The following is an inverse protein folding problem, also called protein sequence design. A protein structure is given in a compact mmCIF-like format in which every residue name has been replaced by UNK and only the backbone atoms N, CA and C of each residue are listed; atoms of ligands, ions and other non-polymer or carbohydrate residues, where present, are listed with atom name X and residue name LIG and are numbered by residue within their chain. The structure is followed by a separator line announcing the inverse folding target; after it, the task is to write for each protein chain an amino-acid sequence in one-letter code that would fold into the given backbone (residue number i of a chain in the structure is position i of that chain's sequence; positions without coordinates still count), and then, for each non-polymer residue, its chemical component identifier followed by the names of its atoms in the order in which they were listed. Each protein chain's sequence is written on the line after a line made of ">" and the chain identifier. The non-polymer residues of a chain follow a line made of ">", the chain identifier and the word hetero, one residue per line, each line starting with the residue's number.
data_IF_209113240891
#
_entry.id   IF_209113240891
#
_cell.length_a   1.000
_cell.length_b   1.000
_cell.length_c   1.000
_cell.angle_alpha   90.00
_cell.angle_beta   90.00
_cell.angle_gamma   90.00
#
_symmetry.space_group_name_H-M   'P 1'
#
loop_
_entity.id
_entity.type
_entity.pdbx_description
1 polymer ?
#
# COMPACT_ATOMS: atom_id res chain seq x y z
N UNK A 1 -3.01 -12.93 15.30
CA UNK A 1 -3.64 -11.39 16.08
C UNK A 1 -2.88 -10.10 15.41
N UNK A 2 -1.81 -9.98 14.88
CA UNK A 2 -1.17 -8.85 14.56
C UNK A 2 -1.80 -8.95 13.02
N UNK A 3 -1.66 -9.33 12.02
CA UNK A 3 -2.58 -9.48 10.54
C UNK A 3 -4.07 -8.82 10.53
N UNK A 4 -5.09 -9.75 11.53
CA UNK A 4 -6.42 -9.12 11.88
C UNK A 4 -6.62 -7.62 12.09
N UNK A 5 -5.50 -7.59 13.42
CA UNK A 5 -5.53 -5.95 13.92
C UNK A 5 -4.96 -4.90 12.82
N UNK A 6 -4.46 -5.20 11.96
CA UNK A 6 -3.30 -4.44 10.40
C UNK A 6 -4.42 -4.33 9.44
N UNK A 7 -5.69 -5.08 9.34
CA UNK A 7 -6.91 -4.60 8.21
C UNK A 7 -7.41 -3.98 8.74
N UNK A 8 -8.35 -4.55 10.40
CA UNK A 8 -8.94 -3.72 10.91
C UNK A 8 -8.07 -1.88 10.76
N UNK A 9 -7.22 -1.20 11.68
CA UNK A 9 -6.53 -0.73 11.28
C UNK A 9 -6.17 -0.24 10.20
N UNK A 10 -5.62 -0.28 9.08
CA UNK A 10 -5.07 -0.17 7.45
C UNK A 10 -6.34 -0.20 6.65
N UNK A 11 -7.14 -1.01 6.35
CA UNK A 11 -8.60 -1.38 5.66
C UNK A 11 -9.91 -0.70 6.27
N UNK A 12 -10.39 -1.43 7.03
CA UNK A 12 -11.96 -1.63 7.77
C UNK A 12 -11.88 -0.18 8.45
N UNK A 13 -11.46 0.07 9.10
CA UNK A 13 -11.29 1.72 10.17
C UNK A 13 -11.81 2.82 9.22
N UNK A 14 -10.33 2.64 8.18
CA UNK A 14 -10.00 4.08 7.12
C UNK A 14 -11.25 4.44 5.64
N UNK A 15 -11.71 3.16 5.67
CA UNK A 15 -12.64 3.00 4.51
C UNK A 15 -14.18 3.04 5.22
N UNK A 16 -14.81 2.84 6.24
CA UNK A 16 -16.13 3.37 7.15
C UNK A 16 -15.91 4.82 7.36
N UNK A 17 -14.58 5.74 7.90
CA UNK A 17 -14.49 7.13 7.80
C UNK A 17 -14.68 7.83 6.85
N UNK A 18 -13.65 6.82 5.39
CA UNK A 18 -14.29 7.76 3.60
C UNK A 18 -15.64 7.70 3.41
N UNK A 19 -16.70 6.54 3.53
CA UNK A 19 -17.44 6.65 3.60
C UNK A 19 -18.64 7.38 3.96
N UNK A 20 -17.95 7.97 5.46
CA UNK A 20 -18.98 8.82 6.47
C UNK A 20 -18.23 10.35 5.80
N UNK A 21 -17.13 10.42 5.65
CA UNK A 21 -16.82 12.14 5.07
C UNK A 21 -16.97 12.07 3.21
N UNK A 22 -17.38 11.60 2.59
CA UNK A 22 -17.23 11.59 1.21
C UNK A 22 -18.85 11.30 0.86
N UNK A 23 -19.48 10.61 1.94
CA UNK A 23 -20.89 10.10 1.87
C UNK A 23 -21.39 9.42 0.56
N UNK A 24 -20.18 8.74 0.58
CA UNK A 24 -20.61 7.60 -0.96
C UNK A 24 -21.06 6.20 -0.30
N UNK A 25 -21.01 5.33 -1.35
CA UNK A 25 -21.57 4.26 -1.19
C UNK A 25 -20.22 3.20 -1.39
N UNK A 26 -19.95 2.53 0.14
CA UNK A 26 -18.78 1.23 0.01
C UNK A 26 -18.37 0.68 -1.57
N UNK A 27 -19.21 0.45 -2.07
CA UNK A 27 -19.14 -0.02 -3.43
C UNK A 27 -18.36 0.40 -4.33
N UNK A 28 -18.29 2.07 -4.17
CA UNK A 28 -17.98 2.81 -5.48
C UNK A 28 -16.60 3.37 -4.32
N UNK A 29 -16.44 2.99 -3.32
CA UNK A 29 -14.83 3.12 -2.94
C UNK A 29 -14.34 1.80 -3.39
N UNK A 30 -14.69 0.52 -3.65
CA UNK A 30 -13.70 -0.56 -4.02
C UNK A 30 -13.91 -0.57 -5.35
N UNK A 31 -14.41 0.15 -6.41
CA UNK A 31 -14.76 -0.14 -7.81
C UNK A 31 -13.21 0.45 -8.63
N UNK A 32 -13.37 -0.60 -9.50
CA UNK A 32 -12.05 -0.92 -10.51
C UNK A 32 -10.23 -0.66 -9.48
N UNK A 33 -10.67 -0.79 -8.01
CA UNK A 33 -9.84 -0.93 -7.38
C UNK A 33 -8.03 -1.78 -7.84
N UNK A 34 -8.64 -3.45 -8.68
CA UNK A 34 -8.28 -4.11 -8.54
C UNK A 34 -8.02 -4.64 -10.10
N UNK A 35 -7.43 -5.04 -10.69
CA UNK A 35 -7.81 -6.23 -11.90
C UNK A 35 -7.66 -7.27 -11.36
N UNK A 36 -8.37 -8.63 -11.26
CA UNK A 36 -8.26 -9.60 -10.46
C UNK A 36 -7.71 -11.13 -11.42
N UNK A 37 -7.75 -10.46 -12.76
CA UNK A 37 -6.87 -11.74 -13.70
C UNK A 37 -5.18 -11.62 -13.00
N UNK A 38 -4.74 -10.02 -13.47
CA UNK A 38 -3.57 -9.78 -12.79
C UNK A 38 -2.78 -10.20 -11.89
N UNK A 39 -3.80 -9.48 -10.60
CA UNK A 39 -3.51 -9.74 -8.93
C UNK A 39 -3.46 -11.71 -9.23
N UNK A 40 -4.51 -12.29 -9.26
CA UNK A 40 -4.24 -13.77 -8.99
C UNK A 40 -3.11 -14.70 -9.38
N UNK A 41 -2.18 -13.93 -11.01
CA UNK A 41 -1.11 -14.57 -11.35
C UNK A 41 0.04 -13.72 -10.36
N UNK A 42 0.16 -11.93 -10.23
CA UNK A 42 0.97 -12.09 -9.23
C UNK A 42 1.11 -12.63 -7.86
N UNK A 43 0.04 -12.15 -7.39
CA UNK A 43 -0.11 -13.26 -6.21
C UNK A 43 0.57 -14.56 -6.36
N UNK A 44 0.12 -15.40 -6.87
CA UNK A 44 0.73 -16.75 -6.84
C UNK A 44 2.09 -16.47 -6.93
N UNK A 45 2.65 -16.12 -7.95
CA UNK A 45 4.21 -15.93 -8.60
C UNK A 45 4.79 -15.56 -6.47
N UNK A 46 4.56 -14.46 -6.63
CA UNK A 46 4.59 -13.28 -5.23
C UNK A 46 4.90 -14.44 -4.16
N UNK A 47 4.00 -15.38 -3.76
CA UNK A 47 3.78 -16.37 -2.97
C UNK A 47 4.81 -17.24 -2.70
N UNK A 48 5.11 -17.75 -4.34
CA UNK A 48 6.01 -18.56 -4.44
C UNK A 48 7.15 -18.28 -4.24
N UNK A 49 7.53 -17.16 -4.77
CA UNK A 49 9.02 -16.54 -4.41
C UNK A 49 9.21 -16.07 -2.96
N UNK A 50 7.85 -15.62 -2.26
CA UNK A 50 8.05 -15.32 -1.03
C UNK A 50 8.37 -16.67 0.24
N UNK A 51 7.91 -17.67 -0.25
CA UNK A 51 8.10 -18.76 0.55
C UNK A 51 9.31 -19.13 0.93
N UNK A 52 9.46 -19.24 -0.41
CA UNK A 52 11.27 -19.42 -0.98
C UNK A 52 12.01 -19.01 0.07
N UNK A 53 12.14 -17.42 -0.19
CA UNK A 53 13.25 -16.82 0.60
C UNK A 53 12.96 -16.59 2.01
N UNK A 54 11.73 -16.19 2.08
CA UNK A 54 10.97 -16.47 3.90
C UNK A 54 10.24 -17.14 4.07
N UNK A 55 10.08 -17.54 5.58
CA UNK A 55 8.78 -18.52 5.94
C UNK A 55 7.60 -18.65 5.41
N UNK A 56 6.70 -18.96 5.76
CA UNK A 56 5.27 -18.88 5.87
C UNK A 56 4.97 -17.33 6.38
N UNK A 57 5.12 -17.66 7.75
CA UNK A 57 4.76 -16.14 8.89
C UNK A 57 4.80 -15.03 8.10
N UNK A 58 6.27 -14.98 8.07
CA UNK A 58 6.89 -13.56 7.29
C UNK A 58 6.14 -13.45 5.90
N UNK A 59 5.79 -14.26 4.74
CA UNK A 59 5.46 -14.43 3.98
C UNK A 59 3.54 -13.81 4.40
N UNK A 60 2.52 -14.13 4.89
CA UNK A 60 1.62 -13.86 5.09
C UNK A 60 1.62 -11.81 5.56
N UNK A 61 2.67 -12.00 6.26
CA UNK A 61 3.03 -10.90 7.23
C UNK A 61 3.31 -9.56 5.91
N UNK A 62 4.19 -9.85 5.52
CA UNK A 62 4.50 -8.67 4.70
C UNK A 62 3.54 -8.57 3.48
N UNK A 63 2.80 -10.05 3.25
CA UNK A 63 1.63 -9.38 2.31
C UNK A 63 0.29 -8.35 3.20
N UNK A 64 0.62 -8.92 3.95
CA UNK A 64 -0.90 -7.94 4.50
C UNK A 64 -0.39 -6.67 4.71
N UNK A 65 0.81 -6.57 5.23
CA UNK A 65 1.25 -4.81 5.67
C UNK A 65 1.29 -4.37 4.48
N UNK A 66 1.86 -5.09 3.18
CA UNK A 66 1.87 -4.47 2.06
C UNK A 66 0.66 -3.50 1.17
N UNK A 67 -0.52 -4.67 1.74
CA UNK A 67 -1.94 -4.82 0.84
C UNK A 67 -2.78 -3.72 1.83
N UNK A 68 -2.20 -3.38 2.91
CA UNK A 68 -2.74 -2.16 4.01
C UNK A 68 -2.53 -1.07 3.92
N UNK A 69 -1.04 -0.71 3.94
CA UNK A 69 -0.28 0.32 3.68
C UNK A 69 -0.69 0.90 2.52
N UNK A 70 -0.90 0.06 0.95
CA UNK A 70 -0.93 0.60 -0.20
C UNK A 70 -2.45 0.43 -0.41
N UNK A 71 -3.36 0.18 0.40
CA UNK A 71 -4.91 0.52 0.18
C UNK A 71 -4.79 1.51 0.78
N UNK A 72 -4.30 1.72 1.84
CA UNK A 72 -4.78 2.98 3.08
C UNK A 72 -4.22 4.48 1.77
N UNK A 73 -2.53 4.48 1.58
CA UNK A 73 -2.04 5.83 0.92
C UNK A 73 -2.78 5.83 -0.91
N UNK A 74 -2.62 4.82 -1.37
CA UNK A 74 -2.67 4.77 -3.00
C UNK A 74 -3.71 4.82 -3.27
N UNK A 75 -5.13 4.35 -2.51
CA UNK A 75 -6.17 4.58 -2.72
C UNK A 75 -6.80 5.17 -1.80
N UNK A 76 -7.04 5.05 -0.51
CA UNK A 76 -8.06 6.07 0.36
C UNK A 76 -7.87 7.64 0.22
N UNK A 77 -6.39 7.54 0.98
CA UNK A 77 -5.94 9.25 1.03
C UNK A 77 -5.58 9.52 -0.20
N UNK A 78 -5.43 8.95 -1.33
CA UNK A 78 -5.23 9.56 -2.63
C UNK A 78 -6.46 9.93 -3.13
N UNK A 79 -7.07 9.17 -3.19
CA UNK A 79 -8.54 10.10 -3.41
C UNK A 79 -8.65 11.31 -2.61
N UNK A 80 -8.97 11.45 -1.21
CA UNK A 80 -8.89 12.74 -0.66
C UNK A 80 -7.97 13.82 -1.09
N UNK A 81 -6.87 13.14 -1.42
CA UNK A 81 -6.09 14.76 -2.14
C UNK A 81 -5.93 14.82 -3.48
N UNK A 82 -6.90 14.03 -4.15
CA UNK A 82 -7.25 14.30 -5.45
C UNK A 82 -8.30 15.60 -5.68
N UNK A 83 -9.36 15.39 -4.48
CA UNK A 83 -9.91 16.44 -4.05
C UNK A 83 -9.38 18.22 -3.99
N UNK A 84 -8.16 18.11 -3.79
CA UNK A 84 -7.77 19.76 -3.58
C UNK A 84 -6.77 19.72 -4.35
N UNK A 85 -5.96 18.82 -5.13
CA UNK A 85 -4.80 18.94 -5.64
C UNK A 85 -4.60 18.55 -6.26
N UNK A 86 -4.09 18.74 -7.91
CA UNK A 86 -3.47 17.82 -8.72
C UNK A 86 -2.69 16.40 -8.70
N UNK A 87 -2.74 15.69 -9.61
CA UNK A 87 -2.33 14.41 -9.57
C UNK A 87 -0.65 14.50 -9.12
N UNK A 88 0.04 15.47 -9.47
CA UNK A 88 1.69 15.58 -9.20
C UNK A 88 1.86 15.46 -7.44
N UNK A 89 0.61 16.64 -7.42
CA UNK A 89 0.77 17.55 -5.93
C UNK A 89 0.03 16.22 -5.37
N UNK A 90 -0.90 15.64 -5.32
CA UNK A 90 -1.48 14.49 -4.99
C UNK A 90 -0.21 13.44 -4.40
N UNK A 91 0.52 12.70 -5.66
CA UNK A 91 1.75 11.74 -5.33
C UNK A 91 2.99 12.01 -4.61
N UNK A 92 2.82 13.58 -4.97
CA UNK A 92 3.94 14.18 -3.88
C UNK A 92 3.79 14.29 -2.50
N UNK A 93 2.76 15.01 -2.44
CA UNK A 93 2.15 14.85 -0.82
C UNK A 93 1.85 13.62 -0.58
N UNK A 94 1.07 12.77 -0.73
CA UNK A 94 0.82 11.54 -0.47
C UNK A 94 2.45 10.23 -0.19
N UNK A 95 3.13 10.88 -0.88
CA UNK A 95 4.61 10.31 -0.49
C UNK A 95 5.60 10.52 0.22
N UNK A 96 5.22 11.74 1.01
CA UNK A 96 5.97 12.70 1.94
C UNK A 96 4.85 12.05 3.31
N UNK A 97 3.63 12.08 3.42
CA UNK A 97 3.07 11.39 4.36
C UNK A 97 3.11 9.84 4.59
N UNK A 98 3.63 9.10 3.65
CA UNK A 98 3.82 7.49 3.49
C UNK A 98 5.54 7.46 4.45
N UNK A 99 6.67 8.38 3.52
CA UNK A 99 7.38 8.31 4.30
C UNK A 99 7.48 9.26 5.41
N UNK A 100 7.15 10.15 6.02
CA UNK A 100 7.06 10.74 6.81
C UNK A 100 6.70 10.36 8.50
N UNK A 101 5.29 10.41 7.95
CA UNK A 101 4.04 10.07 8.91
C UNK A 101 3.48 8.49 9.56
N UNK A 102 3.70 7.94 8.49
CA UNK A 102 3.53 6.05 8.92
C UNK A 102 4.77 5.81 9.81
N UNK A 103 6.05 6.27 8.61
CA UNK A 103 7.43 5.78 9.43
C UNK A 103 7.85 6.83 10.38
N UNK A 104 7.21 7.64 11.63
CA UNK A 104 7.47 8.49 12.61
C UNK A 104 8.75 8.05 13.43
N UNK A 105 8.86 6.93 13.73
CA UNK A 105 9.58 6.28 14.74
C UNK A 105 10.95 5.85 13.88
N UNK A 106 11.23 5.99 12.73
CA UNK A 106 12.38 5.57 11.98
C UNK A 106 12.98 7.24 11.84
N UNK A 107 14.25 7.05 11.25
CA UNK A 107 15.31 8.32 10.93
C UNK A 107 14.76 8.97 9.91
N UNK A 108 14.21 10.05 10.35
CA UNK A 108 13.62 11.07 9.04
C UNK A 108 14.44 11.04 7.78
N UNK A 109 15.90 10.99 7.88
CA UNK A 109 17.00 11.30 6.69
C UNK A 109 16.99 10.22 5.97
N UNK A 110 16.90 8.84 6.35
CA UNK A 110 16.69 7.57 5.99
C UNK A 110 15.39 7.36 5.12
N UNK A 111 14.53 7.58 6.21
CA UNK A 111 13.02 7.84 5.46
C UNK A 111 12.58 8.79 4.37
N UNK A 112 13.18 9.70 4.38
CA UNK A 112 13.26 10.47 3.25
C UNK A 112 13.91 10.62 2.00
N UNK A 113 15.57 9.76 2.54
CA UNK A 113 15.80 8.92 1.38
C UNK A 113 15.87 7.76 0.53
N UNK A 114 15.05 6.87 1.43
CA UNK A 114 14.55 5.58 0.75
C UNK A 114 13.39 5.36 0.70
N UNK A 115 12.02 5.56 1.56
CA UNK A 115 10.87 5.30 1.35
C UNK A 115 9.87 6.84 0.84
N UNK A 116 10.11 7.53 0.27
CA UNK A 116 10.11 8.99 -0.21
C UNK A 116 10.20 8.66 -1.70
N UNK A 117 11.23 8.08 -2.34
CA UNK A 117 11.75 7.73 -3.65
C UNK A 117 10.77 6.76 -3.74
N UNK A 118 10.86 5.32 -2.76
CA UNK A 118 9.66 4.35 -3.74
C UNK A 118 8.40 4.46 -3.60
N UNK A 119 8.17 5.03 -2.46
CA UNK A 119 6.57 5.61 -2.21
C UNK A 119 6.09 6.21 -4.08
N UNK A 120 6.58 7.08 -4.13
CA UNK A 120 6.53 7.67 -5.63
C UNK A 120 6.15 6.68 -6.61
N UNK A 121 7.19 6.06 -6.77
CA UNK A 121 7.17 4.60 -7.69
C UNK A 121 6.16 3.96 -7.46
N UNK A 122 6.17 3.28 -6.21
CA UNK A 122 4.54 2.56 -5.72
C UNK A 122 3.40 3.48 -6.62
N UNK A 123 3.21 5.12 -5.85
CA UNK A 123 2.28 5.69 -6.24
C UNK A 123 1.62 5.65 -8.56
N UNK A 124 3.24 5.55 -9.15
CA UNK A 124 3.31 5.76 -10.61
C UNK A 124 2.86 3.99 -10.79
N UNK A 125 3.06 3.19 -10.36
CA UNK A 125 2.67 1.76 -10.48
C UNK A 125 0.82 1.19 -10.15
N UNK A 126 0.44 2.23 -9.22
CA UNK A 126 -1.02 2.32 -9.05
C UNK A 126 -1.88 2.62 -9.92
N UNK A 127 -1.07 4.16 -10.51
CA UNK A 127 -2.03 5.15 -11.43
C UNK A 127 -1.55 4.26 -12.71
N UNK A 128 -0.57 3.64 -13.39
CA UNK A 128 -0.98 2.99 -14.32
C UNK A 128 -1.58 1.72 -14.57
N UNK A 129 -1.23 0.45 -13.60
CA UNK A 129 -1.44 -0.75 -13.35
C UNK A 129 -2.49 -1.28 -12.46
N UNK A 130 -3.26 -0.32 -11.67
CA UNK A 130 -3.97 -0.23 -10.54
C UNK A 130 -3.44 -1.03 -9.09
N UNK A 131 -4.04 -1.07 -8.16
CA UNK A 131 -3.62 -1.21 -6.75
C UNK A 131 -2.22 -2.68 -6.42
N UNK A 132 -3.18 -3.98 -7.28
CA UNK A 132 -2.26 -4.71 -7.08
C UNK A 132 -0.56 -4.84 -7.33
N UNK A 133 -0.48 -3.98 -8.29
CA UNK A 133 0.73 -3.89 -9.36
C UNK A 133 1.79 -3.35 -7.75
N UNK A 134 1.38 -2.12 -7.12
CA UNK A 134 1.97 -1.69 -6.24
C UNK A 134 1.99 -2.02 -4.86
N UNK A 135 1.19 -2.91 -4.46
CA UNK A 135 1.28 -4.14 -3.39
C UNK A 135 1.80 -5.25 -3.43
N UNK A 136 1.86 -5.87 -4.83
CA UNK A 136 3.11 -7.13 -4.77
C UNK A 136 4.58 -5.97 -4.85
N UNK A 137 5.19 -5.19 -5.77
CA UNK A 137 6.05 -4.46 -5.69
C UNK A 137 6.20 -4.31 -4.30
N UNK A 138 5.59 -3.58 -3.39
CA UNK A 138 5.73 -3.57 -2.05
C UNK A 138 5.89 -4.57 -1.03
N UNK A 139 5.34 -6.16 -1.32
CA UNK A 139 5.39 -7.12 -0.86
C UNK A 139 6.47 -7.81 -1.15
N UNK A 140 7.21 -7.65 -2.14
CA UNK A 140 8.85 -8.15 -2.53
C UNK A 140 9.57 -7.58 -2.24
N UNK A 141 9.40 -6.10 -1.99
CA UNK A 141 10.33 -5.07 -1.64
C UNK A 141 10.68 -5.64 0.22
N UNK A 142 9.55 -5.91 0.73
CA UNK A 142 9.61 -5.84 2.35
C UNK A 142 10.29 -7.73 2.27
N UNK A 143 9.50 -8.03 1.32
CA UNK A 143 10.56 -10.21 1.88
C UNK A 143 12.35 -9.82 1.24
N UNK A 144 12.83 -9.01 0.37
CA UNK A 144 13.98 -8.70 -0.10
C UNK A 144 15.08 -8.15 1.37
N UNK A 145 14.36 -6.51 1.91
CA UNK A 145 14.82 -6.26 2.47
C UNK A 145 14.91 -7.18 3.86
N UNK A 146 14.29 -7.86 4.35
CA UNK A 146 14.17 -8.87 5.29
C UNK A 146 15.57 -9.67 4.83
N UNK A 147 15.47 -10.42 3.83
CA UNK A 147 16.54 -11.61 3.16
C UNK A 147 17.78 -11.01 3.47
N UNK A 148 18.34 -9.99 3.17
CA UNK A 148 19.08 -9.58 2.95
C UNK A 148 19.60 -8.62 4.16
N UNK A 149 18.64 -7.77 4.96
CA UNK A 149 19.58 -7.05 6.32
C UNK A 149 20.46 -8.13 7.12
#
# INVERSE_FOLDING_TARGET
>A
MFSINFIISFVIIPTIFMKLILNTSLVSLFQDVFEFKRLGVLFTITSLISLYLVKLDATVEYAVVALGEEFLFRHLIFILLMRSFNNKESILIGSLLFALIMHLNGNLFINLLTKFPFSIILYYLTNKYRLQDAVIVHWLHNVLVYKFS
#
